data_IF_038898308241
#
_entry.id   IF_038898308241
#
_cell.length_a   1.000
_cell.length_b   1.000
_cell.length_c   1.000
_cell.angle_alpha   90.00
_cell.angle_beta   90.00
_cell.angle_gamma   90.00
#
_symmetry.space_group_name_H-M   'P 1'
#
loop_
_entity.id
_entity.type
_entity.pdbx_description
1 polymer ?
#
# COMPACT_ATOMS: atom_id res chain seq x y z
N UNK A 1 9.66 18.02 -16.30
CA UNK A 1 9.32 16.75 -15.41
C UNK A 1 7.75 16.53 -14.80
N UNK A 2 7.03 16.48 -14.80
CA UNK A 2 5.66 17.15 -14.17
C UNK A 2 5.39 16.30 -12.46
N UNK A 3 6.23 16.14 -11.62
CA UNK A 3 5.84 15.64 -10.31
C UNK A 3 5.69 16.49 -9.30
N UNK A 4 5.23 16.13 -8.24
CA UNK A 4 4.95 16.59 -6.86
C UNK A 4 5.67 17.88 -6.52
N UNK A 5 5.27 18.75 -6.00
CA UNK A 5 6.96 19.79 -5.21
C UNK A 5 6.65 18.60 -3.57
N UNK A 6 6.09 18.30 -2.46
CA UNK A 6 5.47 17.54 -1.62
C UNK A 6 5.49 15.78 -2.01
N UNK A 7 6.16 15.03 -1.08
CA UNK A 7 5.21 13.56 -0.95
C UNK A 7 3.70 13.50 -0.60
N UNK A 8 3.61 14.37 0.35
CA UNK A 8 1.95 14.52 1.03
C UNK A 8 1.25 14.91 -0.35
N UNK A 9 0.92 15.74 -1.08
CA UNK A 9 0.22 15.74 -2.24
C UNK A 9 0.06 14.45 -3.16
N UNK A 10 0.42 13.45 -2.80
CA UNK A 10 0.45 11.94 -2.96
C UNK A 10 -1.02 12.00 -2.47
N UNK A 11 -1.25 11.95 -1.04
CA UNK A 11 -2.06 11.32 -0.05
C UNK A 11 -3.31 11.22 -0.76
N UNK A 12 -3.47 12.25 -0.85
CA UNK A 12 -5.29 12.44 -0.84
C UNK A 12 -5.53 11.94 -1.96
N UNK A 13 -4.77 12.18 -3.07
CA UNK A 13 -5.51 11.51 -4.65
C UNK A 13 -5.35 9.90 -4.03
N UNK A 14 -4.28 9.25 -3.65
CA UNK A 14 -4.01 8.29 -3.59
C UNK A 14 -5.36 7.23 -2.49
N UNK A 15 -5.64 8.14 -1.58
CA UNK A 15 -6.65 7.49 -0.05
C UNK A 15 -7.88 7.35 -1.23
N UNK A 16 -8.27 8.50 -2.04
CA UNK A 16 -9.50 8.52 -2.69
C UNK A 16 -9.83 7.32 -3.85
N UNK A 17 -8.62 7.10 -4.41
CA UNK A 17 -8.22 6.04 -5.20
C UNK A 17 -8.03 4.77 -4.72
N UNK A 18 -7.98 4.37 -3.31
CA UNK A 18 -7.71 2.93 -2.59
C UNK A 18 -9.09 2.71 -1.84
N UNK A 19 -9.97 3.87 -1.58
CA UNK A 19 -11.34 4.10 -0.77
C UNK A 19 -12.25 3.06 -2.00
N UNK A 20 -12.07 3.81 -3.59
CA UNK A 20 -13.14 3.46 -4.62
C UNK A 20 -12.59 1.89 -5.28
N UNK A 21 -11.09 1.61 -5.19
CA UNK A 21 -11.04 0.61 -5.36
C UNK A 21 -11.28 -0.72 -4.09
N UNK A 22 -11.15 -0.62 -3.04
CA UNK A 22 -11.64 -1.00 -1.81
C UNK A 22 -12.71 -1.63 -2.05
N UNK A 23 -13.58 -0.51 -1.88
CA UNK A 23 -15.05 -0.61 -2.41
C UNK A 23 -16.25 -1.33 -3.68
N UNK A 24 -14.97 -1.02 -4.39
CA UNK A 24 -15.55 -2.01 -5.72
C UNK A 24 -15.62 -3.43 -5.75
N UNK A 25 -14.37 -3.85 -5.38
CA UNK A 25 -13.82 -5.29 -4.99
C UNK A 25 -14.57 -6.02 -3.90
N UNK A 26 -14.87 -5.32 -2.93
CA UNK A 26 -15.24 -5.94 -1.52
C UNK A 26 -16.73 -5.28 -1.36
N UNK A 27 -17.41 -5.38 -1.70
CA UNK A 27 -19.30 -5.24 -2.53
C UNK A 27 -19.75 -5.71 -0.35
N UNK A 28 -19.96 -4.86 -0.13
CA UNK A 28 -21.21 -5.45 1.15
C UNK A 28 -20.06 -5.34 2.77
N UNK A 29 -18.80 -4.79 2.25
CA UNK A 29 -18.02 -4.01 3.07
C UNK A 29 -18.05 -2.78 3.65
N UNK A 30 -18.77 -2.40 4.34
CA UNK A 30 -18.42 -0.73 5.50
C UNK A 30 -16.42 -0.06 5.17
N UNK A 31 -16.47 0.51 3.95
CA UNK A 31 -15.11 0.74 3.63
C UNK A 31 -14.86 2.57 3.57
N UNK A 32 -14.14 2.70 4.58
CA UNK A 32 -12.77 3.92 4.92
C UNK A 32 -11.30 3.76 4.34
N UNK A 33 -11.03 4.93 3.57
CA UNK A 33 -9.24 5.00 3.46
C UNK A 33 -9.24 6.17 4.06
N UNK A 34 -7.81 6.63 5.09
CA UNK A 34 -7.24 7.66 5.40
C UNK A 34 -5.93 7.97 4.95
N UNK A 35 -5.78 9.10 4.97
CA UNK A 35 -4.54 9.93 5.47
C UNK A 35 -3.67 9.15 6.45
N UNK A 36 -2.72 7.97 7.04
CA UNK A 36 -2.46 7.98 7.91
C UNK A 36 -1.15 8.16 8.57
N UNK A 37 -0.32 8.91 7.37
CA UNK A 37 1.12 9.65 7.34
C UNK A 37 1.54 9.96 8.75
N UNK A 38 0.73 10.51 9.27
CA UNK A 38 1.16 11.30 10.65
C UNK A 38 1.12 10.44 11.94
N UNK A 39 0.87 9.10 11.56
CA UNK A 39 0.70 8.58 13.14
C UNK A 39 1.23 6.96 13.21
N UNK A 40 1.34 6.79 13.87
CA UNK A 40 1.95 5.11 13.91
C UNK A 40 0.42 4.29 13.53
N UNK A 41 0.59 3.51 12.79
CA UNK A 41 -0.66 2.06 12.67
C UNK A 41 -1.51 1.56 13.95
N UNK A 42 -1.10 1.77 14.96
CA UNK A 42 -1.64 0.93 16.09
C UNK A 42 -2.71 2.16 16.71
N UNK A 43 -2.44 3.64 16.86
CA UNK A 43 -2.87 4.65 17.23
C UNK A 43 -4.31 5.02 15.95
N UNK A 44 -3.74 4.50 14.68
CA UNK A 44 -5.10 5.07 13.73
C UNK A 44 -5.85 4.16 13.50
N UNK A 45 -5.75 2.86 13.89
CA UNK A 45 -6.43 1.44 14.21
C UNK A 45 -7.20 2.00 15.34
N UNK A 46 -6.78 2.51 16.68
CA UNK A 46 -7.12 2.79 17.74
C UNK A 46 -8.76 3.67 17.61
N UNK A 47 -8.50 4.10 16.44
CA UNK A 47 -9.46 5.48 16.73
C UNK A 47 -11.06 4.42 15.82
N UNK A 48 -10.67 3.85 15.19
CA UNK A 48 -11.87 2.87 14.48
C UNK A 48 -12.11 1.28 15.38
N UNK A 49 -11.67 1.29 16.64
CA UNK A 49 -12.01 0.46 17.49
C UNK A 49 -10.93 -0.80 17.21
N UNK A 50 -10.15 -0.93 16.32
CA UNK A 50 -9.08 -2.21 15.67
C UNK A 50 -8.30 -2.10 16.53
N UNK A 51 -7.98 -3.44 17.10
CA UNK A 51 -6.76 -3.96 17.68
C UNK A 51 -5.85 -4.75 16.56
N UNK A 52 -4.71 -4.57 16.92
CA UNK A 52 -3.70 -5.67 15.66
C UNK A 52 -2.29 -5.34 16.96
N UNK A 53 -2.18 -6.82 17.64
CA UNK A 53 -1.15 -7.15 18.38
C UNK A 53 -0.14 -6.86 17.78
N UNK A 54 -0.27 -7.21 16.53
CA UNK A 54 1.27 -6.92 15.88
C UNK A 54 2.18 -5.98 15.54
N UNK A 55 0.96 -4.92 15.30
CA UNK A 55 1.42 -3.66 15.14
C UNK A 55 1.85 -2.86 16.57
N UNK A 56 1.00 -3.17 17.78
CA UNK A 56 0.88 -2.98 18.60
C UNK A 56 2.90 -2.09 19.21
N UNK A 57 3.31 -1.09 19.38
CA UNK A 57 4.76 -1.20 20.29
C UNK A 57 5.86 -0.55 19.18
N UNK A 58 5.51 -1.33 17.79
CA UNK A 58 6.31 -1.82 16.88
C UNK A 58 6.56 -0.55 15.80
N UNK A 59 6.46 1.07 16.11
CA UNK A 59 6.07 2.16 15.17
C UNK A 59 6.47 1.92 13.65
N UNK A 60 4.98 1.30 13.08
CA UNK A 60 4.75 1.26 12.11
C UNK A 60 3.42 2.32 11.74
N UNK A 61 4.21 2.90 10.44
CA UNK A 61 3.86 4.02 9.76
C UNK A 61 3.09 3.86 8.12
N UNK A 62 2.49 4.00 7.66
CA UNK A 62 1.88 3.46 6.49
C UNK A 62 0.95 5.11 6.16
N UNK A 63 1.43 5.58 5.04
CA UNK A 63 1.23 7.07 4.36
C UNK A 63 -0.69 6.59 4.12
N UNK A 64 -1.09 5.57 3.31
CA UNK A 64 -2.07 5.52 3.68
C UNK A 64 -2.95 4.87 3.98
N UNK A 65 -3.97 3.90 4.62
CA UNK A 65 -4.29 3.35 5.13
C UNK A 65 -6.22 3.10 4.66
N UNK A 66 -6.72 1.86 3.98
CA UNK A 66 -8.07 1.38 3.94
C UNK A 66 -8.29 0.72 4.79
N UNK A 67 -9.90 0.45 5.84
CA UNK A 67 -10.32 -0.27 6.16
C UNK A 67 -11.35 -1.19 5.47
N UNK A 68 -11.64 -2.23 5.72
CA UNK A 68 -12.76 -2.80 5.22
C UNK A 68 -13.54 -3.75 5.97
N UNK A 69 -14.59 -3.21 6.62
CA UNK A 69 -15.14 -4.35 7.65
C UNK A 69 -16.62 -4.56 7.20
N UNK A 70 -16.83 -5.97 7.72
CA UNK A 70 -18.05 -6.82 7.82
C UNK A 70 -17.98 -7.95 8.80
N UNK A 71 -19.11 -7.26 9.93
CA UNK A 71 -19.22 -8.19 11.40
C UNK A 71 -18.05 -7.95 11.74
N UNK A 72 -17.83 -9.21 12.27
CA UNK A 72 -16.09 -9.40 12.80
C UNK A 72 -14.80 -9.45 11.87
N UNK A 73 -15.23 -9.14 10.98
CA UNK A 73 -13.61 -9.23 9.92
C UNK A 73 -13.33 -7.83 10.02
N UNK A 74 -11.78 -7.34 10.01
CA UNK A 74 -11.54 -6.72 9.58
C UNK A 74 -10.10 -7.14 8.60
N UNK A 75 -10.54 -6.04 7.60
CA UNK A 75 -9.66 -6.18 6.27
C UNK A 75 -8.66 -4.81 6.14
N UNK A 76 -6.97 -4.91 6.03
CA UNK A 76 -7.23 -3.67 6.27
C UNK A 76 -5.52 -3.66 4.69
N UNK A 77 -5.58 -2.68 3.86
CA UNK A 77 -4.76 -2.10 2.71
C UNK A 77 -4.06 -0.88 3.09
N UNK A 78 -2.53 -1.27 2.49
CA UNK A 78 -1.99 -0.19 2.65
C UNK A 78 -1.29 0.70 0.94
N UNK A 79 -0.97 1.83 1.13
CA UNK A 79 -0.10 2.58 0.22
C UNK A 79 0.76 2.83 0.78
N UNK A 80 2.24 2.46 0.22
CA UNK A 80 3.19 3.24 0.62
C UNK A 80 3.58 4.30 -0.42
N UNK A 81 3.76 5.72 -0.07
CA UNK A 81 3.60 6.64 -1.50
C UNK A 81 5.07 7.01 -1.69
N UNK A 82 5.51 7.82 -2.77
CA UNK A 82 7.09 7.61 -3.04
C UNK A 82 7.49 9.01 -4.18
N UNK A 83 7.25 10.36 -3.88
CA UNK A 83 8.07 11.21 -5.03
C UNK A 83 9.48 11.11 -5.88
N UNK A 84 9.68 10.12 -5.64
CA UNK A 84 11.29 9.74 -6.02
C UNK A 84 10.79 8.09 -6.50
N UNK A 85 12.18 7.79 -7.41
CA UNK A 85 12.19 6.76 -7.72
C UNK A 85 12.03 5.62 -6.92
N UNK A 86 11.36 4.46 -6.87
CA UNK A 86 11.17 3.36 -5.63
C UNK A 86 12.85 2.79 -5.71
N UNK A 87 13.09 2.52 -4.69
CA UNK A 87 14.05 1.60 -4.13
C UNK A 87 13.84 0.31 -3.18
N UNK A 88 15.18 -0.20 -3.04
CA UNK A 88 15.55 -1.84 -2.21
C UNK A 88 14.46 -0.92 -0.96
N UNK A 89 14.99 -0.31 -0.29
CA UNK A 89 14.70 0.38 0.84
C UNK A 89 13.42 -0.10 1.08
N UNK A 90 12.65 1.21 0.32
CA UNK A 90 11.41 1.24 0.20
C UNK A 90 10.55 -0.27 0.17
N UNK A 91 11.03 -1.19 -0.70
CA UNK A 91 10.54 -2.36 -0.63
C UNK A 91 10.71 -3.29 0.40
N UNK A 92 11.42 -3.14 1.03
CA UNK A 92 12.14 -4.07 2.34
C UNK A 92 11.06 -3.58 3.48
N UNK A 93 10.89 -2.37 3.75
CA UNK A 93 10.16 -1.40 4.50
C UNK A 93 8.48 -1.85 4.43
N UNK A 94 8.16 -1.59 3.57
CA UNK A 94 6.80 -2.40 3.23
C UNK A 94 6.91 -4.06 3.29
N UNK A 95 7.63 -4.58 2.79
CA UNK A 95 7.53 -6.16 3.30
C UNK A 95 7.67 -6.15 4.52
N UNK A 96 8.48 -5.71 5.24
CA UNK A 96 8.61 -6.00 6.82
C UNK A 96 6.95 -5.61 7.48
N UNK A 97 6.54 -4.40 7.32
CA UNK A 97 5.08 -4.04 7.72
C UNK A 97 4.35 -5.40 7.38
N UNK A 98 3.83 -5.92 5.89
CA UNK A 98 3.25 -6.19 5.84
C UNK A 98 3.46 -8.03 6.18
N UNK A 99 4.74 -8.32 6.05
CA UNK A 99 4.95 -9.37 6.91
C UNK A 99 4.29 -10.02 8.60
N UNK A 100 4.20 -8.26 9.63
CA UNK A 100 3.81 -8.34 10.55
C UNK A 100 2.77 -8.50 10.98
N UNK A 101 1.28 -7.15 9.86
CA UNK A 101 0.23 -7.13 9.63
C UNK A 101 -0.99 -8.20 9.41
N UNK A 102 -0.26 -8.45 8.24
CA UNK A 102 -0.54 -9.43 6.81
C UNK A 102 -2.04 -8.84 6.37
N UNK A 103 -1.66 -7.42 5.80
CA UNK A 103 -2.72 -7.11 5.13
C UNK A 103 -3.53 -7.55 4.16
N UNK A 104 -4.52 -7.33 3.73
CA UNK A 104 -5.62 -7.98 2.54
C UNK A 104 -4.71 -7.58 1.19
N UNK A 105 -4.24 -6.12 1.06
CA UNK A 105 -3.43 -6.01 -0.24
C UNK A 105 -2.69 -4.51 0.55
N UNK A 106 -1.39 -4.63 -0.24
CA UNK A 106 -0.66 -3.51 -0.30
C UNK A 106 0.17 -2.73 -1.57
N UNK A 107 0.53 -1.83 -1.32
CA UNK A 107 0.84 -0.93 -3.06
C UNK A 107 2.34 -0.33 -2.38
N UNK A 108 2.92 -0.07 -3.33
CA UNK A 108 4.02 0.51 -3.34
C UNK A 108 4.30 1.34 -4.54
N UNK A 109 3.56 2.69 -4.41
CA UNK A 109 3.69 3.59 -5.75
C UNK A 109 4.68 4.83 -5.65
N UNK A 110 5.03 5.24 -7.07
CA UNK A 110 5.61 6.51 -7.30
C UNK A 110 5.20 6.85 -8.08
N UNK A 111 5.12 8.37 -8.02
CA UNK A 111 4.99 9.52 -9.09
C UNK A 111 6.10 9.50 -9.93
N UNK A 112 7.49 9.14 -9.49
CA UNK A 112 8.43 9.16 -10.71
C UNK A 112 8.75 7.80 -11.01
N UNK A 113 8.64 7.06 -10.84
CA UNK A 113 8.28 5.82 -10.82
C UNK A 113 9.06 4.25 -10.47
N UNK A 114 9.82 3.01 -10.99
CA UNK A 114 9.91 1.80 -10.15
C UNK A 114 11.94 2.17 -9.82
N UNK A 115 12.15 3.04 -10.34
CA UNK A 115 14.28 3.08 -10.40
C UNK A 115 14.91 1.51 -10.72
N UNK A 116 15.04 1.37 -9.67
CA UNK A 116 16.46 -0.06 -9.56
C UNK A 116 15.00 -0.71 -9.32
N UNK A 117 14.08 -0.93 -8.56
CA UNK A 117 12.99 -2.10 -8.27
C UNK A 117 12.38 -2.74 -10.06
N UNK A 118 12.51 -1.68 -11.13
CA UNK A 118 12.45 -2.14 -12.71
C UNK A 118 13.23 -3.00 -13.17
N UNK A 119 14.77 -3.34 -12.68
CA UNK A 119 15.76 -3.87 -13.64
C UNK A 119 15.24 -5.57 -12.37
N UNK A 120 15.20 -5.66 -10.84
CA UNK A 120 14.60 -6.63 -9.85
C UNK A 120 13.46 -7.13 -10.28
N UNK A 121 12.53 -6.58 -10.63
CA UNK A 121 11.07 -7.50 -11.24
C UNK A 121 11.20 -7.62 -12.53
N UNK A 122 11.46 -6.53 -13.37
CA UNK A 122 11.08 -7.40 -14.58
C UNK A 122 12.06 -8.22 -15.56
N UNK A 123 13.84 -7.77 -15.38
CA UNK A 123 14.71 -8.37 -16.15
C UNK A 123 15.51 -9.69 -14.73
N UNK A 124 15.72 -9.40 -13.74
CA UNK A 124 15.66 -10.75 -12.55
C UNK A 124 14.53 -11.61 -12.22
N UNK A 125 13.02 -11.06 -12.99
CA UNK A 125 12.36 -11.57 -12.60
C UNK A 125 12.08 -12.47 -11.50
N UNK A 126 12.38 -11.29 -10.10
CA UNK A 126 12.38 -11.40 -8.58
C UNK A 126 10.92 -11.45 -7.73
N UNK A 127 9.74 -11.48 -8.53
CA UNK A 127 8.51 -11.07 -7.91
C UNK A 127 7.81 -11.87 -7.05
N UNK A 128 8.87 -13.13 -6.84
CA UNK A 128 8.57 -13.77 -5.38
C UNK A 128 9.30 -13.01 -4.00
N UNK A 129 9.98 -11.60 -4.62
CA UNK A 129 10.28 -10.66 -3.15
C UNK A 129 9.10 -9.92 -2.68
N UNK A 130 7.94 -9.64 -3.83
CA UNK A 130 6.70 -8.95 -3.97
C UNK A 130 5.95 -10.30 -2.47
N UNK A 131 6.31 -11.41 -2.36
CA UNK A 131 5.58 -12.53 -1.17
C UNK A 131 5.14 -12.06 0.15
N UNK A 132 4.63 -12.15 0.64
CA UNK A 132 4.68 -11.41 2.11
C UNK A 132 3.52 -12.62 3.07
N UNK A 133 2.92 -13.42 2.39
CA UNK A 133 1.74 -14.72 2.36
C UNK A 133 2.72 -15.31 3.55
N UNK A 134 1.91 -16.72 4.00
CA UNK A 134 2.35 -17.60 5.12
C UNK A 134 2.15 -19.25 4.44
N UNK A 135 2.55 -18.94 2.95
CA UNK A 135 2.33 -20.15 1.93
C UNK A 135 1.03 -21.00 1.85
N UNK A 136 0.08 -20.71 2.70
CA UNK A 136 -1.41 -21.12 2.56
C UNK A 136 -2.26 -20.20 1.93
N UNK A 137 -1.50 -18.55 2.24
CA UNK A 137 -2.49 -17.61 1.15
C UNK A 137 -1.58 -17.05 0.56
N UNK A 138 -1.91 -16.87 -0.74
CA UNK A 138 -0.42 -16.53 -1.88
C UNK A 138 -0.97 -14.26 -1.34
N UNK A 139 -0.38 -13.95 -0.70
CA UNK A 139 -0.56 -12.13 -0.75
C UNK A 139 0.88 -11.58 -1.12
N UNK A 140 0.75 -10.39 -1.83
CA UNK A 140 1.89 -10.32 -2.89
C UNK A 140 1.33 -8.43 -2.77
N UNK A 141 2.75 -7.92 -2.61
CA UNK A 141 2.83 -6.59 -2.62
C UNK A 141 2.48 -6.16 -4.12
N UNK A 142 2.33 -4.65 -4.35
CA UNK A 142 1.83 -4.42 -5.98
C UNK A 142 2.78 -3.28 -5.82
N UNK A 143 3.34 -3.21 -6.95
CA UNK A 143 4.34 -1.91 -7.14
C UNK A 143 4.03 -1.41 -8.58
N UNK A 144 3.76 0.30 -8.35
CA UNK A 144 3.18 0.61 -9.59
C UNK A 144 3.79 1.92 -9.40
N UNK A 145 4.02 2.83 -10.99
CA UNK A 145 4.33 4.05 -10.93
C UNK A 145 2.40 4.97 -10.69
N UNK A 146 2.42 6.14 -10.07
CA UNK A 146 1.52 6.68 -9.91
C UNK A 146 1.13 7.55 -10.76
N UNK A 147 -0.12 7.57 -11.70
CA UNK A 147 -0.23 8.97 -13.04
C UNK A 147 -0.53 9.99 -11.73
N UNK A 148 -0.05 11.30 -11.84
CA UNK A 148 -0.64 12.36 -11.17
C UNK A 148 -1.60 12.91 -11.70
N UNK A 149 -1.22 12.97 -13.54
CA UNK A 149 -2.38 13.39 -14.10
C UNK A 149 -3.50 12.49 -13.99
N UNK A 150 -3.70 11.74 -14.17
CA UNK A 150 -4.95 10.92 -13.55
C UNK A 150 -5.30 10.22 -12.26
N UNK A 151 -4.61 10.22 -10.85
CA UNK A 151 -4.86 10.22 -9.71
C UNK A 151 -5.05 8.87 -9.89
N UNK A 152 -4.08 7.93 -10.42
CA UNK A 152 -4.22 6.40 -10.62
C UNK A 152 -2.67 5.99 -10.91
N UNK A 153 -2.59 4.67 -10.52
CA UNK A 153 -1.54 3.96 -10.83
C UNK A 153 -1.32 3.57 -12.54
N UNK A 154 -0.48 3.61 -12.95
CA UNK A 154 -0.07 3.29 -14.14
C UNK A 154 -0.09 1.69 -14.04
N UNK A 155 -1.34 0.91 -14.71
CA UNK A 155 -1.32 -0.04 -14.94
C UNK A 155 -0.59 -1.12 -15.70
N UNK A 156 0.21 -0.21 -16.64
CA UNK A 156 1.29 -1.13 -17.61
C UNK A 156 2.31 -1.27 -16.95
N UNK A 157 2.86 -0.45 -15.54
CA UNK A 157 3.99 -0.27 -15.23
C UNK A 157 3.77 -0.94 -13.75
N UNK A 158 2.20 -1.72 -13.22
CA UNK A 158 2.16 -2.51 -11.89
C UNK A 158 2.70 -3.55 -12.05
N UNK A 159 3.42 -4.35 -11.03
CA UNK A 159 3.99 -5.50 -10.83
C UNK A 159 3.53 -6.26 -9.56
N UNK A 160 2.75 -7.27 -9.50
CA UNK A 160 2.12 -8.41 -10.11
C UNK A 160 0.65 -7.41 -11.27
N UNK A 161 0.48 -8.02 -11.76
CA UNK A 161 -0.87 -7.29 -12.76
C UNK A 161 -2.08 -7.81 -11.86
N UNK A 162 -3.12 -6.85 -11.93
CA UNK A 162 -4.14 -6.86 -11.33
C UNK A 162 -5.24 -7.14 -11.97
#
# INVERSE_FOLDING_TARGET
MNNVRLEEELYEPMRLWLERYVKDRYKGYDVIAVDAHAERLDRVLAKYNIVNEMANGVDIQIDVLAIAKKNTMVKLFFIEAKKTQLTLRDLGQLWAYCKLVVPEEAFLMSSLGLGSLKKLLNAFRREDLLDFGDGKKIKKMKIAKWDIRTNAPDMMSMVPKI
#
